data_IF_864838035392
#
_entry.id   IF_864838035392
#
_cell.length_a   1.000
_cell.length_b   1.000
_cell.length_c   1.000
_cell.angle_alpha   90.00
_cell.angle_beta   90.00
_cell.angle_gamma   90.00
#
_symmetry.space_group_name_H-M   'P 1'
#
loop_
_entity.id
_entity.type
_entity.pdbx_description
1 polymer ?
#
# COMPACT_ATOMS: atom_id res chain seq x y z
N UNK A 1 14.29 0.56 -5.70
CA UNK A 1 13.37 1.09 -6.78
C UNK A 1 14.09 0.38 -8.06
N UNK A 2 15.18 0.86 -8.33
CA UNK A 2 16.33 0.57 -8.89
C UNK A 2 16.73 -0.51 -9.76
N UNK A 3 16.69 -1.73 -8.79
CA UNK A 3 16.82 -3.22 -9.00
C UNK A 3 15.29 -3.39 -10.16
N UNK A 4 14.46 -2.87 -10.03
CA UNK A 4 12.95 -2.90 -10.48
C UNK A 4 12.68 -2.25 -11.83
N UNK A 5 13.37 -1.36 -11.95
CA UNK A 5 12.89 -0.60 -13.18
C UNK A 5 13.75 -0.90 -14.56
N UNK A 6 14.62 -1.90 -14.57
CA UNK A 6 15.07 -2.62 -15.61
C UNK A 6 13.86 -3.59 -16.30
N UNK A 7 12.59 -3.89 -15.37
CA UNK A 7 12.11 -5.20 -15.52
C UNK A 7 10.58 -4.17 -16.04
N UNK A 8 10.69 -3.03 -15.94
CA UNK A 8 9.22 -1.96 -15.78
C UNK A 8 8.30 -2.09 -15.35
N UNK A 9 8.51 -2.36 -13.38
CA UNK A 9 7.81 -2.89 -12.19
C UNK A 9 8.31 -4.01 -11.03
N UNK A 10 7.63 -3.85 -10.14
CA UNK A 10 8.51 -5.03 -9.24
C UNK A 10 8.32 -6.57 -9.67
N UNK A 11 9.37 -6.88 -9.45
CA UNK A 11 9.52 -8.28 -9.81
C UNK A 11 9.66 -9.06 -8.10
N UNK A 12 8.58 -9.72 -7.80
CA UNK A 12 8.36 -10.67 -6.72
C UNK A 12 9.68 -11.27 -5.93
N UNK A 13 9.76 -12.26 -6.80
CA UNK A 13 11.47 -13.11 -5.98
C UNK A 13 12.72 -12.19 -5.83
N UNK A 14 12.42 -11.09 -6.74
CA UNK A 14 14.12 -10.48 -6.30
C UNK A 14 13.67 -9.47 -5.36
N UNK A 15 12.42 -8.77 -4.80
CA UNK A 15 12.38 -8.16 -3.92
C UNK A 15 12.18 -9.11 -2.49
N UNK A 16 11.72 -10.55 -2.63
CA UNK A 16 12.01 -11.01 -1.11
C UNK A 16 13.58 -11.29 -1.16
N UNK A 17 14.45 -12.14 -2.22
CA UNK A 17 15.76 -12.39 -2.20
C UNK A 17 16.46 -11.01 -1.36
N UNK A 18 15.91 -10.02 -1.94
CA UNK A 18 16.58 -8.71 -1.28
C UNK A 18 16.31 -8.24 0.32
N UNK A 19 15.08 -8.28 0.63
CA UNK A 19 14.63 -8.28 1.93
C UNK A 19 15.04 -9.80 2.64
N UNK A 20 15.33 -10.83 2.67
CA UNK A 20 15.88 -11.68 3.63
C UNK A 20 17.56 -11.21 3.65
N UNK A 21 17.90 -10.72 2.76
CA UNK A 21 19.83 -10.02 2.87
C UNK A 21 19.83 -8.56 3.93
N UNK A 22 18.39 -7.91 3.87
CA UNK A 22 18.50 -6.46 4.36
C UNK A 22 18.00 -6.38 5.86
N UNK A 23 16.87 -7.30 6.25
CA UNK A 23 16.04 -7.23 7.90
C UNK A 23 17.07 -7.74 8.33
N UNK A 24 17.79 -8.66 8.68
CA UNK A 24 18.84 -8.48 9.82
C UNK A 24 19.83 -7.25 10.07
N UNK A 25 20.63 -6.66 9.23
CA UNK A 25 21.43 -5.51 8.90
C UNK A 25 20.23 -4.27 9.46
N UNK A 26 19.27 -4.29 8.87
CA UNK A 26 18.75 -3.18 9.41
C UNK A 26 18.12 -3.08 10.99
N UNK A 27 17.52 -4.22 10.65
CA UNK A 27 17.24 -4.47 12.24
C UNK A 27 18.17 -4.03 13.21
N UNK A 28 19.42 -4.32 12.94
CA UNK A 28 20.52 -3.81 14.26
C UNK A 28 20.91 -2.87 14.19
N UNK A 29 20.70 -2.47 12.89
CA UNK A 29 20.63 -0.53 12.89
C UNK A 29 20.08 0.38 13.23
N UNK A 30 18.54 -0.16 12.87
CA UNK A 30 17.35 0.89 13.76
C UNK A 30 17.48 0.47 15.17
N UNK A 31 18.01 -0.65 16.18
CA UNK A 31 18.31 -0.67 17.40
C UNK A 31 19.78 -0.07 17.88
N UNK A 32 20.53 0.21 16.94
CA UNK A 32 21.71 0.88 17.83
C UNK A 32 21.19 2.40 17.35
N UNK A 33 20.96 3.08 16.22
CA UNK A 33 20.27 4.30 15.87
C UNK A 33 19.66 4.79 17.33
N UNK A 34 18.35 3.91 17.45
CA UNK A 34 17.42 4.62 18.42
C UNK A 34 18.17 4.15 20.44
N UNK A 35 19.24 3.62 19.96
CA UNK A 35 20.05 3.29 21.54
C UNK A 35 19.06 2.82 22.35
N UNK A 36 17.99 1.69 22.11
CA UNK A 36 17.61 0.36 22.69
C UNK A 36 18.48 -0.85 22.78
N UNK A 37 18.53 -1.78 23.67
CA UNK A 37 18.46 -2.97 23.90
C UNK A 37 17.92 -3.84 23.60
N UNK A 38 17.93 -4.94 23.00
CA UNK A 38 16.57 -6.01 23.11
C UNK A 38 16.05 -6.55 23.88
N UNK A 39 17.13 -6.28 24.75
CA UNK A 39 15.82 -6.48 26.06
C UNK A 39 14.80 -5.54 26.38
N UNK A 40 14.79 -4.66 26.07
CA UNK A 40 13.95 -3.48 26.60
C UNK A 40 12.80 -3.24 24.55
N UNK A 41 12.68 -4.76 24.07
CA UNK A 41 11.90 -4.59 22.83
C UNK A 41 10.24 -5.67 23.96
N UNK A 42 9.58 -5.03 23.93
CA UNK A 42 8.39 -5.59 23.97
C UNK A 42 7.74 -6.59 23.49
N UNK A 43 7.68 -6.46 22.20
CA UNK A 43 6.99 -7.43 20.80
C UNK A 43 7.95 -7.32 19.59
N UNK A 44 7.53 -7.97 18.75
CA UNK A 44 8.07 -7.80 17.44
C UNK A 44 6.52 -7.55 16.51
N UNK A 45 6.24 -7.03 16.05
CA UNK A 45 5.60 -7.02 15.00
C UNK A 45 5.99 -6.86 13.36
N UNK A 46 4.89 -7.71 12.69
CA UNK A 46 5.24 -7.95 11.37
C UNK A 46 3.85 -7.53 10.45
N UNK A 47 4.08 -7.33 9.07
CA UNK A 47 3.25 -7.30 7.78
C UNK A 47 2.64 -8.64 7.84
N UNK A 48 1.01 -9.29 8.27
CA UNK A 48 1.07 -10.60 8.30
C UNK A 48 -0.06 -10.60 6.61
N UNK A 49 0.04 -9.49 5.87
CA UNK A 49 -0.77 -9.88 4.47
C UNK A 49 -1.82 -8.57 4.60
N UNK A 50 -2.31 -7.99 3.53
CA UNK A 50 -2.54 -8.50 1.73
C UNK A 50 -0.82 -8.53 1.45
N UNK A 51 -0.06 -8.60 0.43
CA UNK A 51 0.78 -8.64 -0.10
C UNK A 51 1.84 -9.52 -1.23
N UNK A 52 2.83 -9.48 -1.45
CA UNK A 52 3.43 -10.07 -2.11
C UNK A 52 4.10 -11.37 -1.39
N UNK A 53 3.45 -12.96 -1.96
CA UNK A 53 3.49 -13.81 -0.31
C UNK A 53 4.95 -14.42 -0.18
N UNK A 54 6.44 -14.00 -1.17
CA UNK A 54 7.22 -14.42 -0.53
C UNK A 54 7.91 -13.42 -0.07
N UNK A 55 7.55 -11.94 -0.24
CA UNK A 55 8.61 -10.89 0.60
C UNK A 55 7.24 -11.14 2.16
N UNK A 56 6.17 -11.26 2.43
CA UNK A 56 5.45 -11.29 3.58
C UNK A 56 6.54 -12.66 4.81
N UNK A 57 6.12 -13.63 3.59
CA UNK A 57 7.10 -15.05 4.07
C UNK A 57 8.38 -14.18 5.18
N UNK A 58 9.40 -13.57 4.40
CA UNK A 58 10.67 -12.86 4.80
C UNK A 58 10.41 -12.04 6.07
N UNK A 59 9.47 -11.44 6.29
CA UNK A 59 8.76 -10.38 6.97
C UNK A 59 8.21 -11.65 8.58
N UNK A 60 7.51 -12.30 7.88
CA UNK A 60 6.81 -13.59 8.91
C UNK A 60 7.93 -14.26 9.95
N UNK A 61 8.86 -14.65 8.64
CA UNK A 61 9.87 -15.38 9.45
C UNK A 61 10.69 -14.89 9.90
N UNK A 62 11.25 -13.80 9.66
CA UNK A 62 12.41 -13.07 10.50
C UNK A 62 11.75 -12.93 11.84
N UNK A 63 10.66 -12.46 11.53
CA UNK A 63 9.94 -11.36 13.26
C UNK A 63 9.90 -12.82 14.23
N UNK A 64 8.88 -13.94 13.42
CA UNK A 64 9.10 -15.20 14.31
C UNK A 64 10.63 -15.47 14.56
N UNK A 65 11.52 -15.69 13.87
CA UNK A 65 12.79 -16.21 14.59
C UNK A 65 13.23 -15.31 15.69
N UNK A 66 13.23 -13.26 15.71
CA UNK A 66 13.40 -12.52 16.67
C UNK A 66 12.75 -12.87 17.76
N UNK A 67 11.37 -13.25 17.82
CA UNK A 67 10.38 -13.54 18.63
C UNK A 67 10.69 -14.40 19.41
N UNK A 68 10.96 -15.65 19.06
CA UNK A 68 11.75 -16.84 19.45
C UNK A 68 13.15 -16.49 20.11
N UNK A 69 14.26 -15.83 19.27
CA UNK A 69 15.52 -15.37 20.11
C UNK A 69 15.30 -14.76 21.30
N UNK A 70 14.57 -13.51 21.47
CA UNK A 70 14.56 -12.70 22.50
C UNK A 70 13.33 -13.01 23.84
N UNK A 71 12.76 -13.92 22.91
CA UNK A 71 11.88 -14.49 24.24
C UNK A 71 10.26 -13.37 24.10
N UNK A 72 9.87 -12.78 23.09
CA UNK A 72 8.99 -11.56 23.02
C UNK A 72 7.58 -11.86 21.84
N UNK A 73 6.34 -11.73 22.34
CA UNK A 73 5.65 -12.20 21.35
C UNK A 73 5.49 -11.29 20.00
N UNK A 74 5.04 -11.98 19.17
CA UNK A 74 5.35 -12.02 18.25
C UNK A 74 3.65 -11.56 17.41
N UNK A 75 3.30 -10.30 16.65
CA UNK A 75 2.18 -9.46 16.33
C UNK A 75 2.19 -9.07 15.01
N UNK A 76 1.06 -10.23 14.12
CA UNK A 76 0.75 -10.27 13.10
C UNK A 76 -0.17 -9.18 12.48
N UNK A 77 0.62 -7.93 11.33
CA UNK A 77 -0.54 -6.75 11.62
C UNK A 77 -1.00 -6.65 10.12
N UNK A 78 -2.45 -6.23 10.24
CA UNK A 78 -3.45 -6.49 8.74
C UNK A 78 -2.82 -4.92 7.98
N UNK A 79 -2.12 -4.91 6.50
CA UNK A 79 -1.18 -4.14 6.18
C UNK A 79 -2.54 -2.83 5.85
N UNK A 80 -3.22 -3.69 5.17
CA UNK A 80 -4.85 -2.61 5.38
C UNK A 80 -5.43 -1.95 5.99
N UNK A 81 -5.62 -2.22 7.39
CA UNK A 81 -5.66 -1.86 8.64
C UNK A 81 -4.75 -0.70 9.20
N UNK A 82 -3.61 -1.22 8.87
CA UNK A 82 -2.84 0.18 9.16
C UNK A 82 -2.72 0.97 8.66
N UNK A 83 -3.03 1.46 6.88
CA UNK A 83 -3.25 2.31 6.72
C UNK A 83 -5.17 3.18 7.03
N UNK A 84 -5.81 2.28 7.31
CA UNK A 84 -7.14 2.59 7.78
C UNK A 84 -7.35 3.06 8.97
N UNK A 85 -6.07 2.53 9.67
CA UNK A 85 -6.11 4.00 11.52
C UNK A 85 -4.98 4.45 11.39
N UNK A 86 -4.42 4.61 10.04
CA UNK A 86 -2.90 5.56 10.00
C UNK A 86 -3.77 7.30 10.17
N UNK A 87 -4.67 7.86 10.08
CA UNK A 87 -5.50 9.09 10.82
C UNK A 87 -5.62 9.47 12.03
N UNK A 88 -5.35 8.01 12.48
CA UNK A 88 -4.99 8.02 14.59
C UNK A 88 -3.83 8.55 14.60
N UNK A 89 -2.71 8.66 13.96
CA UNK A 89 -2.03 9.61 14.14
C UNK A 89 -1.26 10.75 13.91
N UNK A 90 -2.13 11.67 13.43
CA UNK A 90 -2.76 12.84 13.05
C UNK A 90 -3.22 13.55 14.58
N UNK A 91 -2.76 15.06 14.43
CA UNK A 91 -3.13 15.71 15.69
C UNK A 91 -4.22 15.80 15.94
N UNK A 92 -5.41 15.59 15.07
CA UNK A 92 -6.91 15.29 14.63
C UNK A 92 -7.42 14.67 14.66
N UNK A 93 -7.36 13.64 15.48
CA UNK A 93 -7.75 11.92 14.84
C UNK A 93 -9.17 11.81 14.95
N UNK A 94 -9.50 11.22 13.44
CA UNK A 94 -11.17 10.88 13.47
C UNK A 94 -11.77 9.99 14.73
N UNK A 95 -13.44 10.61 14.63
CA UNK A 95 -13.57 9.14 15.98
C UNK A 95 -14.81 8.33 15.11
N UNK A 96 -14.99 7.75 15.67
CA UNK A 96 -15.42 6.19 15.59
C UNK A 96 -17.40 6.54 15.37
N UNK A 97 -17.85 6.43 14.50
CA UNK A 97 -18.03 5.68 13.62
C UNK A 97 -17.71 6.78 12.29
N UNK A 98 -16.67 6.43 11.04
CA UNK A 98 -16.32 7.34 10.08
C UNK A 98 -16.07 6.54 8.84
N UNK A 99 -16.33 7.04 7.62
CA UNK A 99 -15.98 6.05 6.38
C UNK A 99 -14.77 6.84 5.95
N UNK A 100 -14.14 5.39 5.72
CA UNK A 100 -12.49 5.81 4.70
C UNK A 100 -12.58 5.22 3.70
N UNK A 101 -12.07 5.98 2.85
CA UNK A 101 -11.35 5.98 1.23
C UNK A 101 -10.15 5.63 1.43
N UNK A 102 -9.72 4.06 1.00
CA UNK A 102 -8.34 3.70 0.81
C UNK A 102 -7.80 3.74 -0.46
N UNK A 103 -7.41 4.28 -0.87
CA UNK A 103 -6.24 4.72 -2.16
C UNK A 103 -5.12 4.51 -2.23
N UNK A 104 -4.38 2.96 -3.00
CA UNK A 104 -3.04 2.59 -2.96
C UNK A 104 -3.33 2.37 -4.68
N UNK A 105 -1.78 1.37 -4.69
CA UNK A 105 -1.35 1.01 -6.03
C UNK A 105 -1.83 -0.52 -6.50
N UNK A 106 -2.57 -1.17 -5.17
CA UNK A 106 -3.08 -2.57 -5.84
C UNK A 106 -4.65 -2.30 -5.02
N UNK A 107 -5.68 -1.29 -4.14
CA UNK A 107 -6.41 -1.09 -3.67
C UNK A 107 -7.47 0.27 -3.98
N UNK A 108 -8.62 0.18 -4.32
CA UNK A 108 -9.41 1.23 -3.82
C UNK A 108 -10.54 0.89 -3.18
N UNK A 109 -10.71 1.14 -2.06
CA UNK A 109 -11.59 0.92 -1.18
C UNK A 109 -12.43 1.60 -0.46
N UNK A 110 -13.72 1.16 -0.34
CA UNK A 110 -14.69 2.79 1.05
C UNK A 110 -14.96 1.31 1.47
N UNK A 111 -14.87 1.80 2.84
CA UNK A 111 -15.08 1.38 4.30
C UNK A 111 -16.00 2.06 5.14
N UNK A 112 -17.02 1.68 5.75
CA UNK A 112 -17.57 1.85 6.96
C UNK A 112 -16.30 1.43 8.32
N UNK A 113 -15.96 2.19 9.29
CA UNK A 113 -15.47 2.06 10.13
C UNK A 113 -15.78 2.47 11.26
N UNK A 114 -16.30 1.26 11.92
CA UNK A 114 -17.10 1.34 13.60
C UNK A 114 -15.85 1.58 15.08
N UNK A 115 -15.26 1.00 14.52
CA UNK A 115 -13.80 0.56 15.53
C UNK A 115 -12.80 0.07 15.40
N UNK A 116 -11.92 -0.44 16.10
CA UNK A 116 -10.76 -1.31 15.27
C UNK A 116 -11.34 -2.48 15.28
N UNK A 117 -11.09 -3.42 14.32
CA UNK A 117 -11.64 -4.69 13.72
C UNK A 117 -12.78 -4.80 13.72
N UNK A 118 -13.78 -3.35 13.43
CA UNK A 118 -15.18 -3.44 12.75
C UNK A 118 -15.29 -2.39 11.81
N UNK A 119 -15.36 -3.11 10.71
CA UNK A 119 -14.90 -2.66 9.49
C UNK A 119 -15.70 -3.27 8.36
N UNK A 120 -16.92 -2.24 7.68
CA UNK A 120 -18.07 -2.39 6.39
C UNK A 120 -17.47 -2.50 5.08
N UNK A 121 -17.25 -3.38 4.56
CA UNK A 121 -17.12 -2.82 2.98
C UNK A 121 -18.27 -2.25 2.46
N UNK A 122 -18.21 -0.53 1.66
CA UNK A 122 -19.43 -0.30 1.41
C UNK A 122 -19.32 -0.39 -0.45
N UNK A 123 -17.90 -0.20 -1.01
CA UNK A 123 -17.73 -0.38 -2.17
C UNK A 123 -15.92 -0.61 -2.64
N UNK A 124 -15.93 -1.07 -3.72
CA UNK A 124 -14.44 -1.56 -3.77
C UNK A 124 -14.26 -0.97 -5.68
N UNK A 125 -13.05 -1.33 -5.47
CA UNK A 125 -13.18 -1.48 -7.23
C UNK A 125 -13.03 -2.77 -7.53
N UNK A 126 -14.22 -2.82 -9.00
CA UNK A 126 -14.08 -3.84 -9.59
C UNK A 126 -13.03 -4.76 -10.64
N UNK A 127 -11.83 -3.54 -11.16
CA UNK A 127 -10.93 -3.41 -12.18
C UNK A 127 -9.56 -3.32 -11.88
N UNK A 128 -9.14 -2.16 -12.22
CA UNK A 128 -8.29 -1.98 -11.73
C UNK A 128 -7.70 -0.53 -10.46
N UNK A 129 -7.35 -0.97 -9.35
CA UNK A 129 -7.22 -0.05 -8.41
C UNK A 129 -6.87 1.33 -9.16
N UNK A 130 -6.94 2.52 -8.36
CA UNK A 130 -6.45 3.46 -8.79
C UNK A 130 -5.02 4.68 -9.24
N UNK A 131 -4.48 3.52 -8.15
CA UNK A 131 -2.98 4.08 -8.44
C UNK A 131 -2.74 2.85 -9.40
N UNK A 132 -2.68 1.84 -9.86
CA UNK A 132 -2.73 0.78 -10.74
C UNK A 132 -3.04 1.61 -12.27
N UNK A 133 -4.16 2.26 -12.19
CA UNK A 133 -4.72 3.42 -13.35
C UNK A 133 -3.60 4.34 -13.52
N UNK A 134 -3.04 4.41 -12.65
CA UNK A 134 -2.61 5.74 -12.94
C UNK A 134 -0.86 5.73 -13.33
N UNK A 135 0.01 4.23 -13.04
CA UNK A 135 0.41 3.74 -13.58
C UNK A 135 1.02 3.17 -14.61
N UNK A 136 -0.42 2.58 -14.91
CA UNK A 136 -0.80 2.06 -16.40
C UNK A 136 -1.18 3.15 -17.45
N UNK A 137 -1.78 4.68 -17.36
CA UNK A 137 -1.54 5.25 -17.53
C UNK A 137 -0.36 5.75 -18.16
N UNK A 138 0.30 5.71 -17.24
CA UNK A 138 1.75 6.20 -17.38
C UNK A 138 2.34 6.03 -18.38
N UNK A 139 2.38 4.68 -17.75
CA UNK A 139 3.39 3.81 -19.09
C UNK A 139 2.63 3.72 -20.62
N UNK A 140 1.71 3.85 -20.65
CA UNK A 140 0.94 4.36 -21.90
C UNK A 140 1.30 5.78 -22.95
N UNK A 141 1.64 6.43 -21.64
CA UNK A 141 2.13 8.05 -22.05
C UNK A 141 3.82 8.17 -22.16
N UNK A 142 4.71 7.29 -21.89
CA UNK A 142 6.03 7.23 -21.53
C UNK A 142 6.50 7.98 -20.85
N UNK A 143 5.53 7.74 -19.60
CA UNK A 143 6.54 8.59 -18.81
C UNK A 143 7.17 8.07 -17.70
N UNK A 144 7.39 6.88 -17.82
CA UNK A 144 8.22 5.66 -16.83
C UNK A 144 7.57 4.54 -15.93
N UNK A 145 8.69 4.77 -14.80
CA UNK A 145 8.38 3.86 -13.48
C UNK A 145 9.17 4.16 -12.54
N UNK A 146 8.06 4.78 -11.27
CA UNK A 146 6.88 4.37 -10.79
C UNK A 146 6.27 6.03 -11.69
N UNK A 147 5.35 5.36 -12.80
CA UNK A 147 4.40 6.44 -13.29
C UNK A 147 3.67 7.27 -12.45
N UNK A 148 2.83 6.99 -11.76
CA UNK A 148 1.73 8.00 -11.13
C UNK A 148 2.30 9.41 -10.59
N UNK A 149 3.45 9.77 -9.92
CA UNK A 149 4.02 10.70 -9.68
C UNK A 149 4.44 11.46 -10.78
N UNK A 150 4.66 11.29 -11.58
CA UNK A 150 5.20 11.78 -13.21
C UNK A 150 4.26 12.29 -13.79
N UNK A 151 3.23 11.26 -13.93
CA UNK A 151 1.61 11.94 -14.19
C UNK A 151 0.89 13.06 -13.77
N UNK A 152 1.17 12.90 -12.45
CA UNK A 152 0.47 13.80 -11.62
C UNK A 152 1.37 15.50 -11.87
N UNK A 153 2.52 15.38 -11.82
CA UNK A 153 3.00 16.53 -12.13
C UNK A 153 2.75 17.09 -13.32
N UNK A 154 2.84 15.99 -14.12
CA UNK A 154 2.13 16.75 -15.80
C UNK A 154 1.34 16.83 -15.73
N UNK A 155 -0.04 16.69 -15.42
CA UNK A 155 -1.16 17.04 -14.85
C UNK A 155 -1.45 18.41 -14.61
N UNK A 156 -0.41 18.93 -13.66
CA UNK A 156 -0.53 20.14 -13.00
C UNK A 156 -0.60 21.73 -14.29
N UNK A 157 0.28 21.16 -15.37
CA UNK A 157 0.36 21.87 -16.47
C UNK A 157 -0.09 21.93 -17.39
N UNK A 158 -1.49 21.26 -17.40
CA UNK A 158 -2.90 20.42 -18.05
C UNK A 158 -3.83 21.42 -17.80
N UNK A 159 -4.87 21.09 -18.95
CA UNK A 159 -6.31 21.36 -18.60
C UNK A 159 -7.10 20.20 -18.09
N UNK A 160 -7.55 20.32 -17.13
CA UNK A 160 -8.86 19.51 -16.44
C UNK A 160 -10.11 19.16 -17.61
N UNK A 161 -9.97 20.28 -17.94
CA UNK A 161 -11.56 20.51 -19.53
C UNK A 161 -11.23 20.06 -20.57
N UNK A 162 -9.63 19.83 -21.32
CA UNK A 162 -9.28 19.44 -22.70
C UNK A 162 -10.04 18.61 -23.48
N UNK A 163 -10.37 17.43 -22.79
CA UNK A 163 -10.81 16.00 -22.57
C UNK A 163 -12.00 15.38 -21.89
N UNK A 164 -12.75 15.12 -22.35
CA UNK A 164 -13.80 14.46 -21.40
C UNK A 164 -13.84 13.02 -21.38
N UNK A 165 -12.99 12.43 -20.47
CA UNK A 165 -12.73 11.28 -19.88
C UNK A 165 -14.17 10.72 -19.39
N UNK A 166 -14.48 9.18 -19.71
CA UNK A 166 -15.38 8.32 -18.99
C UNK A 166 -15.11 8.28 -17.32
N UNK A 167 -16.41 8.73 -16.83
CA UNK A 167 -16.43 8.15 -15.54
C UNK A 167 -17.57 7.01 -15.12
N UNK A 168 -16.85 5.85 -15.29
CA UNK A 168 -17.33 4.60 -15.18
C UNK A 168 -17.67 4.42 -13.74
N UNK A 169 -19.19 3.71 -13.87
CA UNK A 169 -20.33 3.69 -12.69
C UNK A 169 -20.81 4.36 -11.69
N UNK A 170 -20.51 6.03 -12.48
CA UNK A 170 -21.33 7.04 -11.71
C UNK A 170 -23.03 7.02 -11.82
N UNK A 171 -23.42 5.73 -12.22
CA UNK A 171 -24.99 6.18 -12.25
C UNK A 171 -25.02 5.15 -12.04
N UNK A 172 -24.30 3.63 -11.41
CA UNK A 172 -24.17 2.47 -10.90
C UNK A 172 -25.53 2.40 -9.87
N UNK A 173 -25.77 2.89 -9.12
CA UNK A 173 -26.46 3.08 -8.32
C UNK A 173 -25.93 2.14 -6.47
N UNK A 174 -24.82 1.78 -6.96
CA UNK A 174 -23.62 1.10 -5.97
C UNK A 174 -22.34 2.50 -5.42
N UNK A 175 -21.53 2.30 -4.46
CA UNK A 175 -20.28 2.65 -4.25
C UNK A 175 -19.12 1.82 -4.52
N UNK A 176 -19.60 1.02 -6.15
CA UNK A 176 -18.18 0.45 -6.09
C UNK A 176 -17.13 1.24 -7.23
N UNK A 177 -15.86 1.62 -7.55
CA UNK A 177 -15.45 2.10 -8.50
C UNK A 177 -15.12 1.42 -9.55
N UNK A 178 -14.42 1.87 -10.82
CA UNK A 178 -13.87 1.25 -12.25
C UNK A 178 -13.12 2.02 -12.59
N UNK A 179 -11.46 1.75 -13.11
CA UNK A 179 -10.69 2.76 -13.49
C UNK A 179 -10.10 1.84 -14.80
N UNK A 180 -10.37 1.10 -15.39
CA UNK A 180 -9.71 0.19 -16.87
C UNK A 180 -10.63 0.95 -18.00
N UNK A 181 -11.65 1.57 -17.81
CA UNK A 181 -12.44 2.38 -18.77
C UNK A 181 -11.52 2.93 -18.71
N UNK A 182 -11.18 4.26 -17.83
CA UNK A 182 -10.73 5.47 -18.27
C UNK A 182 -9.35 5.22 -18.41
N UNK A 183 -8.72 4.29 -17.59
CA UNK A 183 -7.21 3.75 -18.75
C UNK A 183 -7.17 3.66 -20.20
N UNK A 184 -7.99 2.66 -21.09
CA UNK A 184 -8.46 2.66 -22.19
C UNK A 184 -8.78 4.02 -23.16
N UNK A 185 -9.46 4.93 -22.31
CA UNK A 185 -9.44 6.37 -22.79
C UNK A 185 -8.12 7.19 -22.89
N UNK A 186 -7.37 6.77 -22.49
CA UNK A 186 -6.30 7.74 -22.45
C UNK A 186 -5.21 7.18 -23.63
N UNK A 187 -5.59 6.08 -24.59
CA UNK A 187 -4.78 5.67 -25.48
C UNK A 187 -5.12 6.48 -26.90
#
# INVERSE_FOLDING_TARGET
>A
IEMHQAYGGVVPELASRDHIRRVIPLTKEVLAQANIAQAAIDYVAYTRGPGLAGALLVGAGAACAMGAAWGKPVIGVHHLEGHLLSPFLSADPPQFPFVALLVSGGHTQLMRVDGVGQYQMLGETIDDAAGEAFDKSAKLLGLGYPGGPALAKRAEQGSATAYKFPRPLLHSGDLDFSFAGLKTAVL
#
